data_IF_737459258980
#
_entry.id   IF_737459258980
#
_cell.length_a   1.000
_cell.length_b   1.000
_cell.length_c   1.000
_cell.angle_alpha   90.00
_cell.angle_beta   90.00
_cell.angle_gamma   90.00
#
_symmetry.space_group_name_H-M   'P 1'
#
loop_
_entity.id
_entity.type
_entity.pdbx_description
1 polymer ?
#
# COMPACT_ATOMS: atom_id res chain seq x y z
N UNK A 1 22.51 7.78 -14.37
CA UNK A 1 21.69 9.67 -14.03
C UNK A 1 20.73 9.49 -13.42
N UNK A 2 20.57 10.00 -12.53
CA UNK A 2 19.29 9.91 -11.20
C UNK A 2 18.56 11.18 -11.94
N UNK A 3 18.01 11.01 -12.59
CA UNK A 3 16.98 12.16 -13.27
C UNK A 3 15.77 12.32 -12.07
N UNK A 4 15.98 12.00 -11.09
CA UNK A 4 15.27 11.96 -9.84
C UNK A 4 15.79 11.70 -8.90
N UNK A 5 16.39 12.30 -7.53
CA UNK A 5 16.99 11.62 -6.86
C UNK A 5 16.24 11.69 -5.35
N UNK A 6 15.29 10.53 -5.47
CA UNK A 6 14.44 10.46 -4.72
C UNK A 6 14.64 9.06 -3.90
N UNK A 7 15.10 9.47 -2.57
CA UNK A 7 15.16 7.70 -1.73
C UNK A 7 13.75 7.07 -1.77
N UNK A 8 14.42 5.49 -2.14
CA UNK A 8 13.03 4.75 -2.36
C UNK A 8 12.53 4.57 -0.66
N UNK A 9 12.21 5.22 -0.13
CA UNK A 9 11.82 5.82 1.76
C UNK A 9 10.79 6.76 1.33
N UNK A 10 10.68 7.33 0.33
CA UNK A 10 9.65 8.71 -0.07
C UNK A 10 8.78 7.51 -0.68
N UNK A 11 8.84 6.54 -0.80
CA UNK A 11 7.50 5.87 -1.60
C UNK A 11 6.83 5.14 -0.77
N UNK A 12 5.74 5.39 -1.29
CA UNK A 12 4.01 6.05 -0.11
C UNK A 12 3.30 4.54 -0.58
N UNK A 13 2.98 4.22 -1.98
CA UNK A 13 2.30 3.74 -2.64
C UNK A 13 3.08 2.28 -3.78
N UNK A 14 2.82 1.56 -3.73
CA UNK A 14 2.87 0.63 -4.64
C UNK A 14 1.73 -0.19 -4.98
N UNK A 15 1.56 -0.61 -6.45
CA UNK A 15 0.66 -1.40 -7.30
C UNK A 15 1.55 -2.03 -8.23
N UNK A 16 1.21 -3.71 -7.96
CA UNK A 16 1.93 -4.15 -8.56
C UNK A 16 0.66 -5.43 -9.34
N UNK A 17 1.18 -5.18 -10.51
CA UNK A 17 -0.04 -6.35 -11.62
C UNK A 17 1.02 -7.83 -12.08
N UNK A 18 0.28 -8.40 -11.85
CA UNK A 18 0.34 -9.98 -12.24
C UNK A 18 -0.07 -10.50 -13.50
N UNK A 19 0.46 -11.11 -14.28
CA UNK A 19 0.14 -12.30 -15.33
C UNK A 19 -0.47 -13.13 -14.75
N UNK A 20 0.03 -13.98 -13.79
CA UNK A 20 -0.56 -14.80 -12.99
C UNK A 20 -0.13 -14.70 -11.61
N UNK A 21 -1.25 -14.36 -10.90
CA UNK A 21 -0.72 -14.54 -9.25
C UNK A 21 -0.56 -15.62 -8.57
N UNK A 22 0.40 -16.82 -9.59
CA UNK A 22 1.43 -17.56 -8.73
C UNK A 22 2.51 -17.47 -8.64
N UNK A 23 3.22 -16.44 -9.01
CA UNK A 23 4.37 -15.55 -9.33
C UNK A 23 4.08 -14.95 -8.19
N UNK A 24 3.43 -14.57 -7.45
CA UNK A 24 3.49 -13.39 -6.37
C UNK A 24 4.39 -13.74 -5.13
N UNK A 25 4.76 -15.12 -4.88
CA UNK A 25 5.86 -15.39 -3.80
C UNK A 25 7.78 -14.62 -4.53
N UNK A 26 7.78 -14.89 -6.24
CA UNK A 26 8.46 -14.62 -6.79
C UNK A 26 8.96 -12.96 -6.25
N UNK A 27 7.85 -12.02 -6.71
CA UNK A 27 7.51 -10.98 -6.89
C UNK A 27 7.86 -10.04 -5.10
N UNK A 28 7.39 -11.30 -4.38
CA UNK A 28 7.71 -10.80 -3.20
C UNK A 28 9.18 -10.78 -2.40
N UNK A 29 9.84 -12.09 -2.76
CA UNK A 29 11.14 -12.22 -2.69
C UNK A 29 12.01 -10.80 -3.15
N UNK A 30 11.52 -10.55 -4.93
CA UNK A 30 12.15 -9.33 -5.27
C UNK A 30 11.82 -8.26 -4.37
N UNK A 31 11.02 -7.70 -4.05
CA UNK A 31 9.79 -6.50 -3.27
C UNK A 31 11.18 -6.07 -1.81
N UNK A 32 11.04 -7.71 -1.12
CA UNK A 32 11.91 -7.51 0.06
C UNK A 32 13.49 -6.86 -0.16
N UNK A 33 13.66 -7.24 -0.98
CA UNK A 33 15.62 -6.82 -1.41
C UNK A 33 15.05 -4.87 -1.42
N UNK A 34 14.52 -4.82 -2.01
CA UNK A 34 13.94 -3.46 -2.07
C UNK A 34 13.60 -2.23 -1.02
N UNK A 35 12.57 -3.22 -0.41
CA UNK A 35 11.64 -2.34 1.07
C UNK A 35 11.93 -3.98 1.91
N UNK A 36 13.06 -3.94 3.03
CA UNK A 36 13.67 -4.60 3.66
C UNK A 36 12.75 -4.61 4.87
N UNK A 37 11.51 -5.70 5.41
CA UNK A 37 10.91 -5.56 6.85
C UNK A 37 12.24 -5.06 7.69
N UNK A 38 12.27 -3.65 7.92
CA UNK A 38 13.09 -3.19 9.18
C UNK A 38 12.99 -2.12 8.94
N UNK A 39 13.07 -1.81 10.89
CA UNK A 39 13.01 -0.60 11.84
C UNK A 39 14.69 -0.37 11.70
N UNK A 40 15.82 -1.64 11.17
CA UNK A 40 17.08 -1.42 11.03
C UNK A 40 17.45 -1.21 9.61
N UNK A 41 17.32 -0.76 8.68
CA UNK A 41 17.75 -0.55 7.29
C UNK A 41 17.16 0.54 6.80
N UNK A 42 16.44 1.76 7.69
CA UNK A 42 15.43 2.66 6.88
C UNK A 42 15.29 3.46 8.47
N UNK A 43 15.50 5.12 7.94
CA UNK A 43 16.02 6.11 9.22
C UNK A 43 13.99 6.58 9.41
N UNK A 44 13.08 5.63 8.64
CA UNK A 44 11.85 5.66 8.31
C UNK A 44 11.33 4.09 8.35
N UNK A 45 10.79 3.73 9.31
CA UNK A 45 10.18 2.47 9.61
C UNK A 45 8.83 2.07 9.30
N UNK A 46 8.63 2.30 7.93
CA UNK A 46 8.31 1.83 7.16
C UNK A 46 7.79 1.07 5.96
N UNK A 47 7.12 -0.16 5.37
CA UNK A 47 6.73 0.05 3.97
C UNK A 47 5.93 0.42 3.54
N UNK A 48 5.57 0.62 2.17
CA UNK A 48 4.66 1.63 1.42
C UNK A 48 3.23 0.89 1.36
N UNK A 49 2.64 1.56 1.27
CA UNK A 49 1.16 0.84 1.13
C UNK A 49 0.90 0.22 -0.38
N UNK A 50 -0.02 -0.94 -0.21
CA UNK A 50 0.20 -1.95 -1.00
C UNK A 50 -0.72 -2.50 -2.01
N UNK A 51 -0.72 -2.84 -3.19
CA UNK A 51 -2.10 -3.46 -4.36
C UNK A 51 -1.22 -4.32 -5.03
N UNK A 52 -1.66 -5.91 -5.36
CA UNK A 52 -1.48 -6.99 -6.05
C UNK A 52 -2.31 -7.67 -6.50
N UNK A 53 -2.87 -7.67 -7.67
CA UNK A 53 -3.92 -8.11 -8.51
C UNK A 53 -3.00 -9.00 -9.47
N UNK A 54 -3.67 -10.17 -9.87
CA UNK A 54 -4.10 -10.68 -11.51
C UNK A 54 -4.62 -9.56 -12.77
N UNK A 55 -4.10 -9.66 -13.49
CA UNK A 55 -4.32 -9.11 -14.56
C UNK A 55 -4.56 -10.30 -16.19
N UNK A 56 -5.27 -9.72 -17.02
CA UNK A 56 -5.38 -10.50 -18.13
C UNK A 56 -4.32 -10.58 -19.42
N UNK A 57 -3.91 -9.30 -18.99
CA UNK A 57 -2.52 -8.95 -20.12
C UNK A 57 -1.62 -7.98 -19.95
N UNK A 58 -0.32 -7.96 -19.91
CA UNK A 58 0.45 -7.04 -20.15
C UNK A 58 1.26 -6.80 -21.30
N UNK A 59 1.64 -4.88 -21.35
CA UNK A 59 2.02 -4.69 -22.63
C UNK A 59 3.26 -5.89 -22.66
N UNK A 60 3.83 -5.74 -24.16
CA UNK A 60 5.05 -6.80 -24.38
C UNK A 60 4.84 -8.10 -23.74
N UNK A 61 3.91 -8.54 -23.39
CA UNK A 61 3.80 -9.75 -22.62
C UNK A 61 4.11 -10.10 -21.91
N UNK A 62 5.03 -8.75 -20.61
CA UNK A 62 5.36 -9.26 -19.16
C UNK A 62 4.89 -10.08 -18.42
N UNK A 63 5.65 -10.45 -17.31
CA UNK A 63 4.93 -11.01 -16.36
C UNK A 63 4.15 -9.93 -15.60
N UNK A 64 4.87 -8.98 -15.58
CA UNK A 64 5.24 -8.53 -13.77
C UNK A 64 4.85 -6.93 -14.80
N UNK A 65 3.95 -5.98 -14.33
CA UNK A 65 4.03 -4.16 -14.40
C UNK A 65 4.31 -3.64 -12.39
N UNK A 66 4.83 -2.70 -12.40
CA UNK A 66 5.11 -2.34 -10.66
C UNK A 66 4.65 -0.65 -11.47
N UNK A 67 3.90 0.08 -11.17
CA UNK A 67 3.60 1.25 -10.72
C UNK A 67 3.96 1.86 -8.99
N UNK A 68 4.19 2.75 -9.13
CA UNK A 68 4.55 3.60 -7.53
C UNK A 68 4.17 5.15 -7.55
N UNK A 69 3.65 5.33 -6.14
CA UNK A 69 3.50 7.07 -5.85
C UNK A 69 4.44 7.12 -5.04
N UNK A 70 5.22 8.48 -5.29
CA UNK A 70 6.81 8.92 -4.22
C UNK A 70 6.34 10.41 -4.19
N UNK A 71 6.24 10.42 -2.57
CA UNK A 71 6.10 11.81 -2.41
C UNK A 71 7.78 13.05 -2.74
N UNK A 72 6.73 14.10 -3.33
CA UNK A 72 8.12 14.46 -3.59
C UNK A 72 8.24 16.04 -2.58
N UNK A 73 9.63 16.40 -2.67
CA UNK A 73 9.16 17.79 -1.83
C UNK A 73 9.21 18.66 -2.88
N UNK A 74 9.03 20.36 -2.14
CA UNK A 74 8.67 21.10 -3.07
C UNK A 74 10.24 21.76 -3.71
N UNK A 75 10.65 21.01 -3.93
CA UNK A 75 11.90 21.16 -5.05
C UNK A 75 13.07 21.86 -4.03
N UNK A 76 12.88 22.18 -2.89
CA UNK A 76 14.05 22.27 -1.79
C UNK A 76 15.07 21.19 -1.96
N UNK A 77 16.27 21.42 -1.79
CA UNK A 77 17.64 20.52 -1.62
C UNK A 77 17.02 19.78 -0.32
N UNK A 78 17.40 18.24 -0.24
CA UNK A 78 16.95 17.14 0.77
C UNK A 78 17.19 17.64 1.70
N UNK A 79 16.23 17.88 2.90
CA UNK A 79 16.02 18.53 4.24
C UNK A 79 15.62 17.17 4.56
N UNK A 80 15.98 17.43 6.26
CA UNK A 80 15.68 16.40 7.18
C UNK A 80 14.57 16.41 7.59
N UNK A 81 13.98 15.34 7.30
CA UNK A 81 12.40 14.42 7.57
C UNK A 81 11.78 15.74 8.19
N UNK A 82 12.22 16.32 9.84
CA UNK A 82 11.97 17.64 10.94
C UNK A 82 11.87 18.78 10.00
N UNK A 83 12.47 18.73 8.99
CA UNK A 83 12.62 20.79 7.90
C UNK A 83 11.18 20.47 6.89
N UNK A 84 10.78 19.59 6.39
CA UNK A 84 10.09 19.20 5.32
C UNK A 84 8.57 19.64 5.82
N UNK A 85 8.89 20.98 5.45
CA UNK A 85 7.23 21.98 5.74
C UNK A 85 6.17 21.25 5.42
N UNK A 86 5.38 20.71 5.71
CA UNK A 86 4.02 20.18 5.21
C UNK A 86 3.74 18.88 4.82
N UNK A 87 5.30 18.02 4.53
CA UNK A 87 5.24 16.95 3.89
C UNK A 87 5.70 15.76 4.75
N UNK A 88 5.06 15.43 5.79
CA UNK A 88 5.61 14.04 6.55
C UNK A 88 4.69 13.02 5.95
N UNK A 89 5.77 12.30 5.66
CA UNK A 89 5.20 10.94 5.43
C UNK A 89 4.67 10.45 7.05
N UNK A 90 3.26 9.59 7.28
CA UNK A 90 3.01 9.05 8.16
C UNK A 90 2.57 7.89 8.17
N UNK A 91 2.80 6.41 8.34
CA UNK A 91 2.32 5.31 8.67
C UNK A 91 1.37 4.98 9.03
N UNK A 92 0.45 3.98 9.37
CA UNK A 92 -0.20 3.78 10.53
C UNK A 92 -0.58 2.24 10.33
N UNK A 93 -0.72 1.62 11.07
CA UNK A 93 -1.30 0.34 11.33
C UNK A 93 -2.57 0.21 12.61
N UNK A 94 -3.69 -0.37 12.33
CA UNK A 94 -4.50 -0.24 13.27
C UNK A 94 -4.78 -2.21 13.20
N UNK A 95 -5.18 -2.51 14.80
CA UNK A 95 -5.27 -3.78 14.98
C UNK A 95 -6.87 -4.54 14.95
N UNK A 96 -7.36 -3.57 13.93
CA UNK A 96 -8.53 -3.79 13.86
C UNK A 96 -9.00 -4.21 12.17
N UNK A 97 -7.83 -4.19 11.69
CA UNK A 97 -7.61 -4.65 10.41
C UNK A 97 -6.69 -5.50 10.17
N UNK A 98 -6.24 -6.28 8.85
CA UNK A 98 -5.39 -7.38 8.77
C UNK A 98 -4.07 -6.50 8.82
N UNK A 99 -3.44 -7.08 9.51
CA UNK A 99 -1.48 -6.95 9.38
C UNK A 99 -1.04 -7.75 7.91
N UNK A 100 0.28 -6.81 7.68
CA UNK A 100 1.06 -7.25 6.57
C UNK A 100 2.21 -7.13 7.19
N UNK A 101 3.39 -8.22 7.07
CA UNK A 101 4.71 -7.63 6.79
C UNK A 101 5.18 -6.96 5.62
N UNK A 102 4.37 -6.96 4.66
CA UNK A 102 4.75 -6.55 3.23
C UNK A 102 4.14 -5.00 2.98
N UNK A 103 3.28 -4.66 3.86
CA UNK A 103 2.62 -3.00 3.47
C UNK A 103 2.37 -2.85 4.55
N UNK A 104 2.39 -1.59 4.45
CA UNK A 104 1.34 -1.08 5.75
C UNK A 104 0.07 -0.45 5.34
N UNK A 105 -0.56 -0.45 6.52
CA UNK A 105 -2.46 -0.36 6.06
C UNK A 105 -2.89 1.39 5.57
N UNK A 106 -1.89 2.20 5.73
CA UNK A 106 -1.66 3.77 5.41
C UNK A 106 -0.39 4.32 5.23
N UNK A 107 -0.45 5.17 4.46
CA UNK A 107 0.53 6.02 4.55
C UNK A 107 0.33 7.29 3.74
N UNK A 108 0.29 8.10 5.01
CA UNK A 108 -0.12 9.23 4.44
C UNK A 108 0.78 10.52 3.68
N UNK A 109 0.59 10.95 2.99
CA UNK A 109 1.37 11.76 2.08
C UNK A 109 0.95 13.03 1.94
N UNK A 110 1.50 14.54 2.15
CA UNK A 110 0.68 15.87 2.31
C UNK A 110 -0.91 15.78 2.42
N UNK A 111 -1.25 15.94 1.63
CA UNK A 111 -3.12 15.94 1.76
C UNK A 111 -4.13 14.61 1.53
N UNK A 112 -3.17 13.37 1.47
CA UNK A 112 -3.75 12.14 0.89
C UNK A 112 -3.17 11.25 1.39
N UNK A 113 -4.00 9.99 1.69
CA UNK A 113 -3.53 8.74 3.01
C UNK A 113 -3.64 7.73 1.36
N UNK A 114 -2.70 7.29 0.95
CA UNK A 114 -2.51 5.74 0.28
C UNK A 114 -3.00 4.70 1.35
N UNK A 115 -3.98 3.92 0.88
CA UNK A 115 -4.55 2.41 1.22
C UNK A 115 -3.77 1.40 1.01
N UNK A 116 -3.52 0.63 1.33
CA UNK A 116 -3.09 -0.80 0.81
C UNK A 116 -4.79 -1.47 0.39
N UNK A 117 -4.41 -2.15 -0.66
CA UNK A 117 -5.80 -3.48 -0.99
C UNK A 117 -6.15 -4.13 0.21
N UNK A 118 -7.36 -4.18 0.44
CA UNK A 118 -7.79 -5.04 1.74
C UNK A 118 -8.26 -6.22 0.97
N UNK A 119 -8.24 -7.33 1.37
CA UNK A 119 -8.92 -8.56 1.38
C UNK A 119 -9.77 -9.12 2.20
N UNK A 120 -10.81 -9.75 1.51
CA UNK A 120 -12.41 -9.95 2.51
C UNK A 120 -12.04 -11.31 3.82
N UNK A 121 -11.05 -10.76 4.66
CA UNK A 121 -10.58 -11.79 5.54
C UNK A 121 -10.81 -11.21 6.93
N UNK A 122 -11.36 -12.30 7.44
CA UNK A 122 -11.58 -12.23 8.90
C UNK A 122 -10.48 -12.09 9.93
N UNK A 123 -10.08 -11.02 10.55
CA UNK A 123 -9.39 -10.29 10.99
C UNK A 123 -8.61 -11.46 12.70
N UNK A 124 -9.82 -12.10 12.75
CA UNK A 124 -9.46 -13.28 13.95
C UNK A 124 -8.69 -14.53 13.37
N UNK A 125 -9.47 -15.62 12.55
CA UNK A 125 -9.39 -16.70 12.09
C UNK A 125 -8.08 -16.51 11.10
N UNK A 126 -7.73 -15.20 10.15
CA UNK A 126 -6.48 -15.23 8.89
C UNK A 126 -7.62 -16.07 7.60
N UNK A 127 -8.47 -15.85 7.84
CA UNK A 127 -9.13 -16.68 6.39
C UNK A 127 -10.44 -16.19 5.68
N UNK A 128 -10.46 -16.32 4.05
CA UNK A 128 -11.73 -15.26 3.58
C UNK A 128 -12.99 -15.70 4.32
N UNK A 129 -13.60 -14.41 4.58
CA UNK A 129 -14.85 -14.49 4.75
C UNK A 129 -16.09 -15.26 4.34
N UNK A 130 -17.02 -16.43 4.89
CA UNK A 130 -18.28 -17.09 4.22
C UNK A 130 -18.97 -16.26 3.50
N UNK A 131 -19.76 -16.95 2.09
CA UNK A 131 -20.55 -16.22 1.52
C UNK A 131 -19.96 -15.76 0.17
N UNK A 132 -20.84 -14.90 -0.41
CA UNK A 132 -20.91 -14.55 -2.20
C UNK A 132 -19.80 -12.60 -2.16
N UNK A 133 -19.62 -12.77 -3.36
CA UNK A 133 -19.21 -11.19 -3.39
C UNK A 133 -19.81 -10.11 -2.80
N UNK A 134 -20.95 -9.87 -2.38
CA UNK A 134 -21.49 -8.78 -1.36
C UNK A 134 -21.44 -8.81 0.10
N UNK A 135 -20.49 -10.03 0.69
CA UNK A 135 -20.41 -10.23 2.16
C UNK A 135 -18.76 -10.25 1.79
N UNK A 136 -18.13 -10.43 1.07
CA UNK A 136 -16.78 -10.01 0.51
C UNK A 136 -16.41 -8.81 0.62
N UNK A 137 -17.16 -8.31 -0.18
CA UNK A 137 -17.02 -6.56 -0.55
C UNK A 137 -17.30 -5.63 0.88
N UNK A 138 -18.55 -6.53 1.99
CA UNK A 138 -18.82 -5.59 2.73
C UNK A 138 -17.41 -5.90 3.80
N UNK A 139 -16.70 -6.85 3.95
CA UNK A 139 -15.86 -6.99 4.80
C UNK A 139 -14.20 -6.21 4.44
N UNK A 140 -14.19 -6.12 2.97
CA UNK A 140 -13.00 -5.33 2.77
C UNK A 140 -13.85 -3.73 3.04
N UNK A 141 -14.44 -3.36 2.86
CA UNK A 141 -15.09 -1.98 3.31
C UNK A 141 -14.90 -1.66 4.39
N UNK A 142 -15.22 -3.07 5.19
CA UNK A 142 -15.24 -2.68 6.79
C UNK A 142 -13.81 -2.57 7.49
N UNK A 143 -12.81 -3.59 6.84
CA UNK A 143 -11.54 -2.85 7.00
C UNK A 143 -11.01 -1.35 6.66
N UNK A 144 -11.64 -1.33 5.52
CA UNK A 144 -10.97 0.09 5.18
C UNK A 144 -11.42 1.29 5.74
N UNK A 145 -12.81 1.49 6.65
CA UNK A 145 -13.62 2.11 7.38
C UNK A 145 -12.67 2.06 8.59
N UNK A 146 -12.16 0.80 9.26
CA UNK A 146 -11.25 0.60 10.45
C UNK A 146 -9.92 1.85 10.03
N UNK A 147 -9.30 1.38 9.19
CA UNK A 147 -8.33 2.00 8.78
C UNK A 147 -8.41 3.82 9.25
N UNK A 148 -9.46 3.72 8.06
CA UNK A 148 -9.99 5.24 7.89
C UNK A 148 -9.90 6.19 8.91
N UNK A 149 -10.82 5.78 10.11
CA UNK A 149 -11.43 5.97 11.60
C UNK A 149 -9.67 5.90 12.29
N UNK A 150 -8.75 5.18 12.23
CA UNK A 150 -7.83 4.87 13.14
C UNK A 150 -7.02 5.88 12.65
N UNK A 151 -7.15 7.28 11.47
CA UNK A 151 -6.28 8.18 11.61
C UNK A 151 -6.63 9.01 11.68
N UNK A 152 -8.28 9.38 12.18
CA UNK A 152 -9.15 10.70 12.33
C UNK A 152 -10.22 11.02 11.56
N UNK A 153 -10.10 9.84 10.50
CA UNK A 153 -10.98 10.49 9.03
C UNK A 153 -12.20 9.62 9.21
N UNK A 154 -13.05 9.71 8.68
CA UNK A 154 -14.15 9.04 8.03
C UNK A 154 -14.52 8.72 6.93
N UNK A 155 -15.34 7.83 6.50
CA UNK A 155 -15.67 7.30 4.71
C UNK A 155 -16.37 8.23 4.27
N UNK A 156 -16.50 9.32 4.64
CA UNK A 156 -17.09 10.67 3.85
C UNK A 156 -15.85 11.88 3.39
N UNK A 157 -14.50 10.95 3.86
CA UNK A 157 -13.49 11.70 3.30
C UNK A 157 -12.47 10.58 2.27
N UNK A 158 -13.03 9.39 1.66
CA UNK A 158 -12.54 8.75 0.79
C UNK A 158 -13.11 9.34 -0.71
N UNK A 159 -11.89 10.14 -1.46
CA UNK A 159 -12.08 10.44 -2.47
C UNK A 159 -12.13 9.53 -3.91
N UNK A 160 -11.08 8.06 -3.74
CA UNK A 160 -10.79 7.77 -4.58
C UNK A 160 -11.36 5.65 -4.25
N UNK A 161 -11.61 4.81 -4.81
CA UNK A 161 -12.00 3.66 -5.04
C UNK A 161 -11.60 2.97 -5.73
N UNK A 162 -10.50 1.52 -5.73
CA UNK A 162 -10.31 0.96 -7.03
C UNK A 162 -11.09 -0.29 -6.39
N UNK A 163 -11.66 -0.81 -7.32
CA UNK A 163 -12.42 -2.43 -6.97
C UNK A 163 -11.86 -3.80 -7.59
N UNK A 164 -11.19 -4.53 -7.48
CA UNK A 164 -10.94 -6.15 -8.19
C UNK A 164 -11.75 -7.04 -7.60
N UNK A 165 -12.18 -7.37 -9.10
CA UNK A 165 -13.23 -8.56 -8.53
C UNK A 165 -13.01 -9.77 -9.47
N UNK A 166 -13.06 -10.93 -9.06
CA UNK A 166 -13.05 -12.30 -9.84
C UNK A 166 -13.93 -12.41 -10.14
N UNK A 167 -14.43 -12.46 -11.48
CA UNK A 167 -15.52 -12.97 -12.60
C UNK A 167 -16.97 -13.12 -11.78
#
# INVERSE_FOLDING_TARGET
SDLIDVPFDDIVKINIYLKNLSDIEAVNQAYTTFFPDSAIARTVAYVPARTAVEVAGLPMNALVQIEAVVSHGDGTPPQAVEDRHGIVIKPNNTDKAPKCALSTQTVAFSHYNNISAQLPIDPKTGKLVAGGVKEQAAQCLSHIKAIVESIGHKMDDVVKVNVFVKN
#
